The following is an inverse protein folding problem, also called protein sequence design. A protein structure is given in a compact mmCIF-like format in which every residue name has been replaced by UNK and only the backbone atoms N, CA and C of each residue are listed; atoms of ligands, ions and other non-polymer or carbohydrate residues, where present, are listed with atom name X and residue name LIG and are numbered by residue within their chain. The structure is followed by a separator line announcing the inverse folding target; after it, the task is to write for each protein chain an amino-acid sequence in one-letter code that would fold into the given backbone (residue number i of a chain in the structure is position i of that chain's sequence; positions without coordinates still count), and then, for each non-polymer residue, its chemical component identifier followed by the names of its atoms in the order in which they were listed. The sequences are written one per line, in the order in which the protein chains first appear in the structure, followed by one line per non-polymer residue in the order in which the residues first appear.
data_IF_134001286183
#
_entry.id   IF_134001286183
#
_cell.length_a   1.000
_cell.length_b   1.000
_cell.length_c   1.000
_cell.angle_alpha   90.00
_cell.angle_beta   90.00
_cell.angle_gamma   90.00
#
_symmetry.space_group_name_H-M   'P 1'
#
loop_
_entity.id
_entity.type
_entity.pdbx_description
1 polymer ?
#
# COMPACT_ATOMS: atom_id res chain seq x y z
N UNK A 1 35.59 20.89 -4.30
CA UNK A 1 34.77 20.74 -3.12
C UNK A 1 33.52 21.34 -3.43
N UNK A 2 32.45 20.81 -3.83
CA UNK A 2 30.87 21.34 -4.20
C UNK A 2 30.25 21.22 -2.67
N UNK A 3 29.86 22.90 -2.37
CA UNK A 3 28.65 22.60 -0.96
C UNK A 3 27.23 21.85 -1.52
N UNK A 4 26.35 20.73 -1.30
CA UNK A 4 24.83 20.49 -1.75
C UNK A 4 24.47 21.26 -0.60
N UNK A 5 23.42 21.81 -1.28
CA UNK A 5 22.68 22.61 -0.75
C UNK A 5 21.37 22.37 -0.83
N UNK A 6 21.29 21.76 0.73
CA UNK A 6 20.03 20.76 1.29
C UNK A 6 18.12 21.69 0.81
N UNK A 7 17.94 20.90 0.33
CA UNK A 7 16.73 21.24 -0.29
C UNK A 7 15.70 21.94 0.32
N UNK A 8 15.26 23.42 -0.73
CA UNK A 8 14.25 23.90 -0.27
C UNK A 8 12.88 23.56 -1.13
N UNK A 9 12.06 22.51 -0.40
CA UNK A 9 10.83 22.22 -0.91
C UNK A 9 9.68 23.20 -1.54
N UNK A 10 9.32 23.49 -2.64
CA UNK A 10 8.31 24.40 -3.04
C UNK A 10 7.27 24.66 -2.28
N UNK A 11 6.53 25.58 -1.94
CA UNK A 11 5.11 25.42 -1.43
C UNK A 11 4.02 24.65 -2.62
N UNK A 12 3.29 23.78 -2.25
CA UNK A 12 1.80 23.14 -3.32
C UNK A 12 0.94 24.13 -2.86
N UNK A 13 -0.41 24.38 -3.53
CA UNK A 13 -0.10 24.25 -4.79
C UNK A 13 0.59 25.45 -5.32
N UNK A 14 0.89 24.87 -6.82
CA UNK A 14 2.06 25.91 -7.18
C UNK A 14 1.44 27.20 -7.61
N UNK A 15 2.08 28.53 -7.42
CA UNK A 15 1.62 29.59 -7.66
C UNK A 15 1.85 30.31 -8.83
N UNK A 16 0.89 30.60 -9.43
CA UNK A 16 0.29 30.98 -10.61
C UNK A 16 1.91 31.07 -11.80
N UNK A 17 2.36 30.34 -12.72
CA UNK A 17 3.34 31.02 -13.47
C UNK A 17 5.07 30.23 -12.99
N UNK A 18 4.86 29.65 -12.02
CA UNK A 18 6.11 28.57 -11.68
C UNK A 18 6.36 27.88 -12.29
N UNK A 19 7.37 27.13 -13.21
CA UNK A 19 7.77 25.71 -13.71
C UNK A 19 7.81 25.13 -12.57
N UNK A 20 7.36 23.40 -12.85
CA UNK A 20 7.29 22.33 -11.93
C UNK A 20 8.90 22.42 -11.17
N UNK A 21 9.42 22.38 -10.13
CA UNK A 21 10.45 21.64 -9.53
C UNK A 21 10.93 20.49 -10.38
N UNK A 22 12.39 21.13 -10.48
CA UNK A 22 13.23 19.59 -11.28
C UNK A 22 13.37 18.52 -10.49
N UNK A 23 12.48 18.14 -9.90
CA UNK A 23 12.05 16.28 -9.98
C UNK A 23 12.60 15.59 -10.90
N UNK A 24 13.86 15.22 -10.71
CA UNK A 24 14.17 14.06 -12.06
C UNK A 24 12.02 14.01 -12.44
N UNK A 25 11.94 14.56 -13.39
CA UNK A 25 10.80 13.65 -14.29
C UNK A 25 10.73 12.53 -14.96
N UNK A 26 10.88 11.32 -14.26
CA UNK A 26 11.15 10.33 -14.17
C UNK A 26 9.50 9.74 -14.00
N UNK A 27 8.98 9.86 -15.41
CA UNK A 27 7.25 9.27 -15.83
C UNK A 27 6.50 8.09 -15.24
N UNK A 28 7.60 7.24 -14.28
CA UNK A 28 7.23 5.72 -13.90
C UNK A 28 6.79 5.93 -12.52
N UNK A 29 7.24 6.90 -11.79
CA UNK A 29 7.00 6.31 -9.66
C UNK A 29 5.48 7.34 -9.91
N UNK A 30 4.44 6.67 -9.84
CA UNK A 30 3.14 6.98 -10.38
C UNK A 30 2.81 7.80 -8.38
N UNK A 31 3.11 6.64 -7.73
CA UNK A 31 2.84 6.92 -6.18
C UNK A 31 3.16 7.74 -5.19
N UNK A 32 4.81 7.64 -5.66
CA UNK A 32 5.93 8.89 -4.71
C UNK A 32 6.87 9.34 -5.58
N UNK A 33 5.97 10.59 -6.64
CA UNK A 33 7.27 11.24 -7.78
C UNK A 33 7.88 12.33 -7.37
N UNK A 34 8.14 12.16 -6.15
CA UNK A 34 9.34 13.57 -4.87
C UNK A 34 10.21 12.74 -4.30
N UNK A 35 9.89 11.05 -4.22
CA UNK A 35 11.05 10.38 -3.46
C UNK A 35 12.50 10.38 -3.77
N UNK A 36 13.19 9.91 -3.13
CA UNK A 36 14.55 9.99 -3.30
C UNK A 36 15.05 8.67 -4.46
N UNK A 37 15.83 7.84 -5.33
CA UNK A 37 15.92 6.85 -6.05
C UNK A 37 16.13 6.31 -5.31
N UNK A 38 17.66 6.08 -4.48
CA UNK A 38 17.90 5.09 -3.57
C UNK A 38 17.38 4.38 -2.41
N UNK A 39 16.42 5.53 -2.03
CA UNK A 39 15.56 4.73 -0.78
C UNK A 39 13.95 4.11 -1.66
N UNK A 40 14.15 4.53 -2.85
CA UNK A 40 12.90 4.01 -3.25
C UNK A 40 13.59 2.48 -3.62
N UNK A 41 14.56 2.32 -4.26
CA UNK A 41 14.94 0.85 -4.21
C UNK A 41 14.63 -0.03 -2.92
N UNK A 42 14.68 0.39 -2.02
CA UNK A 42 14.95 -0.50 -0.76
C UNK A 42 13.11 -0.75 -0.42
N UNK A 43 12.27 0.82 -0.69
CA UNK A 43 10.99 0.69 -1.08
C UNK A 43 10.45 -0.08 -1.44
N UNK A 44 10.63 0.13 -2.94
CA UNK A 44 10.18 -1.80 -3.83
C UNK A 44 10.73 -2.68 -3.51
N UNK A 45 11.89 -2.42 -2.42
CA UNK A 45 12.00 -4.46 -2.17
C UNK A 45 11.18 -4.81 -1.12
N UNK A 46 11.38 -3.80 -0.05
CA UNK A 46 10.05 -4.03 0.78
C UNK A 46 8.92 -4.51 0.57
N UNK A 47 7.98 -3.63 -0.33
CA UNK A 47 7.45 -3.70 -0.95
C UNK A 47 6.78 -5.07 -1.64
N UNK A 48 7.82 -5.86 -2.08
CA UNK A 48 7.78 -6.96 -3.09
C UNK A 48 7.31 -8.23 -2.02
N UNK A 49 8.47 -7.76 -0.92
CA UNK A 49 8.91 -8.90 -0.04
C UNK A 49 7.59 -8.97 0.77
N UNK A 50 6.49 -7.94 1.10
CA UNK A 50 5.36 -8.23 1.55
C UNK A 50 4.54 -8.54 0.89
N UNK A 51 4.47 -8.68 -0.77
CA UNK A 51 3.57 -9.40 -1.42
C UNK A 51 3.94 -10.82 -1.28
N UNK A 52 5.36 -10.98 -1.73
CA UNK A 52 5.45 -12.48 -1.67
C UNK A 52 4.78 -13.09 -0.17
N UNK A 53 5.25 -12.76 1.00
CA UNK A 53 4.62 -12.93 1.99
C UNK A 53 2.88 -12.58 2.14
N UNK A 54 2.69 -12.29 1.76
CA UNK A 54 1.42 -12.10 1.33
C UNK A 54 0.77 -13.54 0.86
N UNK A 55 1.52 -14.16 -0.89
CA UNK A 55 1.04 -15.09 -1.03
C UNK A 55 1.31 -16.44 -0.59
N UNK A 56 2.65 -15.91 -0.03
CA UNK A 56 2.64 -17.80 1.15
C UNK A 56 1.33 -17.22 2.37
N UNK A 57 0.96 -16.53 2.86
CA UNK A 57 0.26 -17.00 3.37
C UNK A 57 -1.52 -17.63 2.80
N UNK A 58 -1.52 -16.63 2.03
CA UNK A 58 -2.62 -16.95 0.95
C UNK A 58 -2.74 -18.44 0.20
N UNK A 59 -1.35 -18.88 -0.24
CA UNK A 59 -1.40 -20.15 -0.71
C UNK A 59 -1.12 -20.96 0.79
N UNK A 60 -1.77 -21.51 0.77
CA UNK A 60 -2.06 -22.87 1.83
C UNK A 60 -2.18 -22.67 3.26
N UNK A 61 -2.83 -20.88 3.62
CA UNK A 61 -2.73 -20.57 4.81
C UNK A 61 -2.12 -20.88 5.78
N UNK A 62 -0.38 -20.89 5.77
CA UNK A 62 0.92 -21.14 6.15
C UNK A 62 1.36 -20.08 7.32
N UNK A 63 -0.22 -19.73 8.12
CA UNK A 63 0.62 -18.56 9.33
C UNK A 63 1.34 -18.82 10.19
N UNK A 64 1.73 -20.50 10.60
CA UNK A 64 2.57 -20.49 11.33
C UNK A 64 4.31 -19.56 11.01
N UNK A 65 3.71 -19.13 9.82
CA UNK A 65 5.36 -18.34 9.49
C UNK A 65 5.56 -16.82 9.87
N UNK A 66 4.24 -16.18 10.36
CA UNK A 66 3.93 -15.03 10.78
C UNK A 66 4.42 -14.83 12.08
N UNK A 67 4.92 -15.66 12.68
CA UNK A 67 5.88 -15.59 13.89
C UNK A 67 7.53 -15.39 13.86
N UNK A 68 7.61 -15.97 12.53
CA UNK A 68 8.95 -15.69 11.64
C UNK A 68 9.25 -14.51 11.50
N UNK A 69 8.36 -14.00 10.49
CA UNK A 69 8.66 -12.81 9.98
C UNK A 69 8.32 -11.63 11.01
N UNK A 70 7.64 -11.81 11.87
CA UNK A 70 7.98 -11.25 13.16
C UNK A 70 8.85 -11.16 14.32
N UNK A 71 9.52 -11.99 14.43
CA UNK A 71 10.53 -12.48 14.61
C UNK A 71 12.51 -11.84 14.19
N UNK A 72 12.17 -11.54 13.20
CA UNK A 72 12.97 -11.00 12.13
C UNK A 72 13.33 -9.05 12.57
N UNK A 73 13.97 -9.27 14.13
CA UNK A 73 14.03 -7.87 14.97
C UNK A 73 15.88 -8.01 13.99
N UNK A 74 15.61 -6.32 13.87
CA UNK A 74 16.37 -5.89 13.59
C UNK A 74 17.79 -6.04 14.44
N UNK A 75 19.06 -6.47 14.09
CA UNK A 75 19.91 -6.33 14.56
C UNK A 75 20.54 -7.76 15.54
N UNK A 76 19.83 -8.08 15.81
CA UNK A 76 19.69 -8.77 17.26
C UNK A 76 19.15 -10.78 16.93
N UNK A 77 18.30 -10.59 16.10
CA UNK A 77 17.60 -11.95 16.18
C UNK A 77 17.95 -12.75 14.66
N UNK A 78 19.00 -14.09 14.41
CA UNK A 78 18.65 -14.50 13.05
C UNK A 78 17.04 -14.95 12.97
N UNK A 79 16.84 -15.31 11.53
CA UNK A 79 15.30 -15.86 11.15
C UNK A 79 15.06 -17.40 11.82
N UNK A 80 13.94 -17.28 12.14
CA UNK A 80 13.67 -18.24 13.39
C UNK A 80 13.45 -19.65 11.93
N UNK A 81 13.62 -19.38 10.83
CA UNK A 81 13.60 -20.59 10.00
C UNK A 81 14.83 -20.10 8.68
N UNK A 82 15.86 -20.62 9.45
CA UNK A 82 16.89 -20.41 8.81
C UNK A 82 17.27 -21.12 7.29
N UNK A 83 16.81 -21.75 6.59
CA UNK A 83 16.15 -21.88 5.34
C UNK A 83 15.23 -21.34 4.69
N UNK A 84 14.44 -20.47 5.05
CA UNK A 84 13.57 -19.87 4.93
C UNK A 84 13.94 -18.24 4.16
N UNK A 85 13.94 -18.46 2.63
CA UNK A 85 14.68 -17.18 1.87
C UNK A 85 13.58 -16.44 2.30
N UNK A 86 12.03 -16.03 2.52
CA UNK A 86 11.32 -15.08 2.14
C UNK A 86 12.08 -14.11 3.97
N UNK A 87 12.22 -14.97 4.84
CA UNK A 87 12.53 -14.26 5.62
C UNK A 87 13.70 -13.64 5.84
N UNK A 88 14.63 -14.35 5.44
CA UNK A 88 15.98 -13.90 5.16
C UNK A 88 16.17 -12.49 4.36
N UNK A 89 15.23 -12.65 3.26
CA UNK A 89 14.87 -11.54 2.91
C UNK A 89 14.68 -10.02 3.37
N UNK A 90 13.69 -10.72 3.98
CA UNK A 90 12.87 -9.67 5.06
C UNK A 90 13.80 -9.19 5.91
N UNK A 91 14.60 -10.07 6.42
CA UNK A 91 15.86 -9.16 7.08
C UNK A 91 17.07 -8.79 6.96
N UNK A 92 17.37 -9.02 5.84
CA UNK A 92 18.17 -7.82 4.62
C UNK A 92 17.58 -7.12 4.59
N UNK A 93 16.52 -6.64 3.85
CA UNK A 93 16.17 -5.14 3.34
C UNK A 93 15.69 -4.78 4.83
N UNK A 94 15.16 -5.19 6.01
CA UNK A 94 14.72 -4.12 7.08
C UNK A 94 16.00 -3.73 8.05
N UNK A 95 16.99 -4.72 7.61
CA UNK A 95 18.38 -3.91 8.16
C UNK A 95 18.82 -2.76 7.26
N UNK A 96 18.84 -2.90 6.28
CA UNK A 96 19.04 -2.22 4.88
C UNK A 96 18.24 -0.40 5.41
N UNK A 97 17.28 -0.88 5.57
CA UNK A 97 16.17 0.10 5.86
C UNK A 97 16.03 1.11 7.03
N UNK A 98 16.60 -0.03 8.58
CA UNK A 98 16.95 0.94 9.63
C UNK A 98 18.45 1.89 9.73
N UNK A 99 19.41 1.28 8.74
CA UNK A 99 20.73 2.17 9.05
C UNK A 99 20.10 3.23 8.41
N UNK A 100 19.68 3.08 7.15
CA UNK A 100 19.32 4.32 5.84
C UNK A 100 17.81 5.65 6.39
N UNK A 101 17.02 4.96 7.25
CA UNK A 101 15.55 5.60 7.84
C UNK A 101 16.18 6.33 9.36
N UNK A 102 15.30 7.13 9.94
CA UNK A 102 15.32 7.93 10.94
C UNK A 102 14.86 6.66 12.31
N UNK A 103 15.35 6.87 13.43
CA UNK A 103 14.69 5.74 14.53
C UNK A 103 13.55 5.47 14.52
N UNK A 104 12.26 6.77 14.81
CA UNK A 104 11.76 7.16 14.92
C UNK A 104 10.20 6.81 13.83
N UNK A 105 10.92 6.78 12.22
CA UNK A 105 10.23 6.08 11.40
C UNK A 105 10.21 4.64 11.24
N UNK A 106 11.75 3.95 11.64
CA UNK A 106 12.19 2.96 11.75
C UNK A 106 11.14 2.24 12.63
N UNK A 107 10.96 2.73 14.19
CA UNK A 107 10.00 2.27 14.72
C UNK A 107 8.31 2.15 14.53
N UNK A 108 8.00 2.88 14.20
CA UNK A 108 6.77 2.96 13.49
C UNK A 108 6.42 2.34 12.48
N UNK A 109 6.99 1.85 11.41
CA UNK A 109 7.19 0.91 10.34
C UNK A 109 7.13 -0.41 11.04
N UNK A 110 8.18 -0.69 11.93
CA UNK A 110 7.73 -2.22 12.56
C UNK A 110 6.40 -2.52 13.60
N UNK A 111 6.18 -1.49 14.06
CA UNK A 111 4.54 -1.83 14.73
C UNK A 111 3.96 -1.75 13.80
N UNK A 112 3.75 -0.93 12.82
CA UNK A 112 2.72 -1.68 11.42
C UNK A 112 2.38 -2.69 10.69
N UNK A 113 3.71 -3.08 10.84
CA UNK A 113 4.11 -4.37 10.27
C UNK A 113 3.00 -5.12 10.95
N UNK A 114 3.19 -5.12 12.28
CA UNK A 114 3.16 -6.17 13.13
C UNK A 114 1.56 -6.18 13.59
N UNK A 115 1.18 -4.85 13.36
CA UNK A 115 -0.30 -5.10 13.54
C UNK A 115 -1.16 -5.21 11.93
N UNK A 116 -0.19 -5.22 11.07
CA UNK A 116 -0.94 -5.97 10.09
C UNK A 116 -0.84 -7.21 10.17
N UNK A 117 0.13 -7.67 10.22
CA UNK A 117 0.33 -9.14 10.49
C UNK A 117 -0.39 -9.96 11.42
N UNK A 118 -0.83 -9.27 12.51
CA UNK A 118 -2.09 -9.53 13.48
C UNK A 118 -3.60 -10.08 12.98
N UNK A 119 -3.66 -8.75 11.81
CA UNK A 119 -4.83 -8.62 11.47
C UNK A 119 -5.22 -9.76 10.05
N UNK A 120 -4.31 -10.49 9.39
CA UNK A 120 -4.14 -11.31 8.91
C UNK A 120 -4.76 -12.67 9.71
N UNK A 121 -5.02 -12.88 11.07
CA UNK A 121 -6.15 -13.83 11.87
C UNK A 121 -6.85 -13.03 12.46
N UNK A 122 -7.94 -13.51 11.29
CA UNK A 122 -9.33 -12.75 11.62
C UNK A 122 -10.29 -14.00 11.67
N UNK A 123 -11.66 -13.88 12.42
CA UNK A 123 -12.48 -14.67 11.82
C UNK A 123 -13.49 -14.73 10.69
N UNK A 124 -14.30 -15.31 10.32
CA UNK A 124 -15.00 -14.97 9.14
C UNK A 124 -16.36 -13.79 9.10
N UNK A 125 -16.23 -12.85 8.51
CA UNK A 125 -16.93 -11.38 8.22
C UNK A 125 -18.23 -11.75 8.27
N UNK A 126 -18.99 -11.25 9.22
CA UNK A 126 -20.26 -11.05 9.05
C UNK A 126 -21.55 -10.21 8.51
N UNK A 127 -20.63 -8.72 8.32
CA UNK A 127 -21.27 -8.10 7.57
C UNK A 127 -20.01 -7.18 6.98
N UNK A 128 -20.60 -5.92 6.34
CA UNK A 128 -19.50 -5.15 5.32
C UNK A 128 -18.75 -4.08 5.79
N UNK A 129 -19.26 -3.87 7.55
CA UNK A 129 -18.86 -2.88 8.16
C UNK A 129 -17.48 -3.69 8.60
N UNK A 130 -18.09 -4.46 9.25
CA UNK A 130 -16.93 -5.29 10.43
C UNK A 130 -15.88 -5.74 8.97
N UNK A 131 -15.82 -6.19 7.66
CA UNK A 131 -15.20 -6.25 6.95
C UNK A 131 -14.31 -4.72 6.72
N UNK A 132 -15.11 -3.70 6.54
CA UNK A 132 -14.15 -2.21 6.28
C UNK A 132 -12.97 -1.97 7.37
N UNK A 133 -13.44 -2.42 8.46
CA UNK A 133 -12.93 -1.86 9.67
C UNK A 133 -11.76 -3.33 9.79
N UNK A 134 -11.77 -4.64 9.63
CA UNK A 134 -10.48 -5.24 9.16
C UNK A 134 -9.68 -4.78 8.16
N UNK A 135 -10.42 -4.49 6.70
CA UNK A 135 -9.49 -4.19 5.69
C UNK A 135 -8.76 -3.06 5.86
N UNK A 136 -8.98 -2.26 6.81
CA UNK A 136 -8.33 -1.03 6.91
C UNK A 136 -6.67 -0.95 7.20
N UNK A 137 -6.88 -2.49 8.26
CA UNK A 137 -5.16 -2.60 8.56
C UNK A 137 -4.80 -3.98 7.93
N UNK A 138 -5.77 -4.62 7.13
CA UNK A 138 -5.23 -6.38 6.71
C UNK A 138 -4.75 -5.20 5.39
N UNK A 139 -5.16 -4.14 4.54
CA UNK A 139 -4.25 -4.06 2.88
C UNK A 139 -3.26 -3.28 2.97
N UNK A 140 -2.61 -3.37 4.81
CA UNK A 140 -1.38 -2.84 4.83
C UNK A 140 -1.35 -1.85 4.21
N UNK A 141 -1.94 -0.77 4.61
CA UNK A 141 -1.81 0.40 4.13
C UNK A 141 -0.54 1.48 4.57
N UNK A 142 -1.19 1.34 6.15
CA UNK A 142 -0.71 1.94 6.89
C UNK A 142 0.84 1.66 7.23
N UNK A 143 1.08 0.33 6.89
CA UNK A 143 2.59 -0.38 6.66
C UNK A 143 3.35 0.24 5.48
N UNK A 144 2.60 0.09 4.40
CA UNK A 144 3.26 0.39 2.74
C UNK A 144 3.04 2.22 2.88
N UNK A 145 2.45 2.93 3.86
CA UNK A 145 2.69 4.45 3.71
C UNK A 145 3.71 4.87 5.07
N UNK A 146 4.24 3.78 5.82
CA UNK A 146 5.37 4.33 6.40
C UNK A 146 6.65 3.79 6.34
N UNK A 147 6.07 2.65 5.49
CA UNK A 147 7.82 1.65 4.39
C UNK A 147 8.22 2.39 3.64
N UNK A 148 6.87 2.61 2.38
CA UNK A 148 7.20 2.99 0.97
C UNK A 148 7.19 4.27 1.11
N UNK A 149 6.19 4.48 1.62
CA UNK A 149 5.78 6.21 1.17
C UNK A 149 6.97 6.98 2.06
N UNK A 150 6.66 7.42 3.76
CA UNK A 150 7.34 8.19 4.81
C UNK A 150 8.88 7.91 5.00
N UNK A 151 9.49 6.68 4.43
CA UNK A 151 11.13 6.69 3.89
C UNK A 151 11.52 7.30 2.94
N UNK A 152 10.71 6.96 1.77
CA UNK A 152 11.33 7.56 0.37
C UNK A 152 11.66 8.67 0.25
N UNK A 153 10.19 9.37 0.64
CA UNK A 153 10.26 10.84 1.36
C UNK A 153 10.91 11.55 1.79
N UNK A 154 11.71 10.85 2.80
CA UNK A 154 12.11 11.37 3.94
C UNK A 154 11.62 12.11 4.53
N UNK A 155 10.62 11.57 5.16
CA UNK A 155 9.17 12.01 6.11
C UNK A 155 9.35 12.15 7.63
N UNK A 156 9.60 12.87 8.90
CA UNK A 156 10.22 12.25 10.09
C UNK A 156 8.85 12.76 10.81
N UNK A 157 7.51 12.31 10.51
CA UNK A 157 6.13 12.34 11.37
C UNK A 157 6.69 12.10 13.09
N UNK A 158 6.08 12.55 14.04
CA UNK A 158 6.10 12.59 15.53
C UNK A 158 4.53 11.65 15.85
N UNK A 159 4.67 10.60 16.27
CA UNK A 159 3.61 10.08 17.07
C UNK A 159 2.58 10.81 17.31
N UNK A 160 2.87 12.09 18.04
CA UNK A 160 1.09 13.15 18.14
C UNK A 160 1.25 13.65 16.94
N UNK A 161 1.52 13.69 16.21
CA UNK A 161 1.06 14.05 14.43
C UNK A 161 0.50 12.57 13.97
N UNK A 162 0.91 11.76 13.74
CA UNK A 162 0.80 10.53 13.66
C UNK A 162 -1.10 10.17 13.64
N UNK A 163 -0.99 10.19 15.33
CA UNK A 163 -1.98 9.43 16.35
C UNK A 163 -3.10 10.66 16.21
N UNK A 164 -2.72 11.75 15.92
CA UNK A 164 -4.17 12.64 15.57
C UNK A 164 -4.95 12.35 15.15
N UNK A 165 -6.36 12.57 15.71
CA UNK A 165 -8.21 11.89 14.72
C UNK A 165 -7.67 12.31 13.37
N UNK A 166 -7.47 13.73 12.85
CA UNK A 166 -7.56 14.20 11.60
C UNK A 166 -6.78 13.36 10.51
N UNK A 167 -5.17 12.91 11.29
CA UNK A 167 -4.17 12.12 10.54
C UNK A 167 -4.55 11.24 10.06
N UNK A 168 -5.54 10.46 11.42
CA UNK A 168 -6.01 8.50 11.18
C UNK A 168 -7.31 8.84 10.58
N UNK A 169 -7.87 9.59 10.26
CA UNK A 169 -9.02 10.02 9.17
C UNK A 169 -8.57 9.88 7.97
N UNK A 170 -7.47 11.05 7.48
CA UNK A 170 -6.93 10.82 6.21
C UNK A 170 -6.43 9.49 5.78
N UNK A 171 -6.08 9.26 6.61
CA UNK A 171 -4.81 7.64 6.17
C UNK A 171 -5.75 6.29 6.45
N UNK A 172 -6.79 6.46 7.19
CA UNK A 172 -8.14 5.60 7.22
C UNK A 172 -8.88 5.86 5.80
N UNK A 173 -9.01 6.93 5.25
CA UNK A 173 -10.36 7.17 3.88
C UNK A 173 -8.81 6.91 2.74
N UNK A 174 -7.79 6.73 3.03
CA UNK A 174 -6.80 6.13 1.39
C UNK A 174 -6.90 4.56 1.78
N UNK A 175 -6.55 4.14 2.69
CA UNK A 175 -6.69 2.92 3.03
C UNK A 175 -7.91 2.18 2.89
N UNK A 176 -9.09 2.67 2.80
CA UNK A 176 -10.48 2.07 2.16
C UNK A 176 -10.29 2.23 0.44
N UNK A 177 -9.90 3.70 0.56
CA UNK A 177 -10.16 3.74 -1.63
C UNK A 177 -9.23 2.65 -1.43
N UNK A 178 -7.78 2.54 -1.47
CA UNK A 178 -6.68 1.60 -1.87
C UNK A 178 -7.28 0.09 -1.79
N UNK A 179 -8.03 -0.29 -0.64
CA UNK A 179 -8.77 -1.59 -0.35
C UNK A 179 -9.31 -2.07 -1.64
N UNK A 180 -10.63 -0.84 -1.74
CA UNK A 180 -11.49 -0.74 -2.66
C UNK A 180 -11.13 -1.18 -4.32
N UNK A 181 -10.34 -0.51 -4.40
CA UNK A 181 -9.39 -0.27 -5.59
C UNK A 181 -8.97 -1.77 -6.11
N UNK A 182 -8.23 -2.19 -4.74
CA UNK A 182 -7.68 -3.64 -4.87
C UNK A 182 -9.13 -4.86 -5.03
N UNK A 183 -9.66 -4.99 -4.38
CA UNK A 183 -10.96 -5.81 -4.14
C UNK A 183 -11.63 -5.57 -5.90
N UNK A 184 -12.00 -4.43 -6.58
CA UNK A 184 -12.73 -4.56 -7.76
C UNK A 184 -11.85 -4.94 -8.28
N UNK A 185 -10.22 -4.75 -9.18
CA UNK A 185 -9.47 -5.48 -9.55
C UNK A 185 -9.25 -7.05 -9.81
N UNK A 186 -8.91 -6.97 -8.31
CA UNK A 186 -8.32 -8.61 -7.56
C UNK A 186 -9.50 -9.69 -7.84
N UNK A 187 -10.59 -8.91 -7.84
CA UNK A 187 -11.82 -10.09 -7.54
C UNK A 187 -11.64 -11.30 -8.90
N UNK A 188 -11.67 -10.86 -10.05
CA UNK A 188 -11.83 -12.00 -11.32
C UNK A 188 -10.79 -12.78 -11.00
N UNK A 189 -9.43 -12.66 -10.45
CA UNK A 189 -7.90 -13.89 -9.79
C UNK A 189 -8.71 -14.43 -8.68
N UNK A 190 -8.68 -13.61 -7.60
CA UNK A 190 -9.03 -14.71 -6.16
C UNK A 190 -10.44 -15.09 -6.55
N UNK A 191 -10.99 -15.06 -7.12
CA UNK A 191 -12.57 -15.92 -7.84
C UNK A 191 -11.92 -17.15 -8.13
N UNK A 192 -10.77 -17.15 -9.16
CA UNK A 192 -10.56 -18.28 -10.04
C UNK A 192 -9.33 -19.68 -9.50
N UNK A 193 -8.72 -18.82 -8.16
CA UNK A 193 -7.92 -18.84 -6.87
C UNK A 193 -8.34 -19.89 -5.74
N UNK A 194 -9.89 -19.22 -5.56
CA UNK A 194 -10.78 -19.39 -4.50
C UNK A 194 -10.52 -18.83 -3.04
N UNK A 195 -10.03 -17.67 -3.41
CA UNK A 195 -9.56 -17.12 -2.15
C UNK A 195 -10.11 -15.85 -2.08
N UNK A 196 -11.53 -15.45 -2.65
CA UNK A 196 -12.21 -14.32 -2.71
C UNK A 196 -13.30 -14.07 -1.40
N UNK A 197 -12.71 -15.17 -1.03
CA UNK A 197 -13.31 -15.37 1.14
C UNK A 197 -12.92 -13.58 1.92
N UNK A 198 -12.42 -13.18 1.44
CA UNK A 198 -12.07 -11.44 1.71
C UNK A 198 -12.24 -10.34 0.87
N UNK A 199 -12.96 -10.39 -0.14
CA UNK A 199 -13.35 -9.48 -1.22
C UNK A 199 -14.70 -8.86 -1.38
N UNK A 200 -14.76 -7.34 -1.30
CA UNK A 200 -15.93 -7.08 -1.11
C UNK A 200 -16.89 -7.46 -1.96
N UNK A 201 -16.72 -7.95 -3.33
CA UNK A 201 -17.69 -8.03 -4.30
C UNK A 201 -18.23 -9.46 -3.71
N UNK A 202 -17.27 -10.09 -3.35
CA UNK A 202 -17.89 -11.63 -2.21
C UNK A 202 -18.88 -11.24 -1.48
N UNK A 203 -18.56 -10.29 -0.75
CA UNK A 203 -19.42 -10.09 0.41
C UNK A 203 -20.87 -9.37 0.43
N UNK A 204 -20.58 -8.14 -0.55
CA UNK A 204 -21.64 -7.78 -1.29
C UNK A 204 -23.04 -8.92 -2.41
N UNK A 205 -22.17 -9.73 -2.92
CA UNK A 205 -23.44 -10.73 -3.07
C UNK A 205 -23.90 -11.56 -2.15
N UNK A 206 -23.10 -12.23 -1.12
CA UNK A 206 -23.34 -13.20 -0.34
C UNK A 206 -24.73 -12.27 0.73
N UNK A 207 -24.06 -11.55 1.45
CA UNK A 207 -24.92 -10.29 1.91
C UNK A 207 -25.97 -9.61 1.70
N UNK A 208 -25.99 -8.61 0.31
CA UNK A 208 -26.68 -7.91 0.13
C UNK A 208 -27.23 -8.42 -1.34
N UNK A 209 -27.15 -9.67 -1.33
CA UNK A 209 -27.80 -10.22 -2.16
C UNK A 209 -27.72 -9.97 -3.55
N UNK A 210 -26.72 -8.60 -3.96
CA UNK A 210 -26.55 -8.15 -5.56
C UNK A 210 -25.66 -9.43 -6.31
N UNK A 211 -25.96 -8.84 -7.24
CA UNK A 211 -25.74 -9.46 -8.75
C UNK A 211 -24.38 -9.14 -8.68
N UNK A 212 -23.29 -9.63 -9.14
CA UNK A 212 -21.74 -9.24 -9.94
C UNK A 212 -22.09 -7.56 -10.56
N UNK A 213 -22.52 -7.62 -11.59
CA UNK A 213 -23.06 -5.84 -11.93
C UNK A 213 -22.86 -4.78 -11.49
N UNK A 214 -23.94 -5.42 -10.49
CA UNK A 214 -24.82 -4.04 -9.66
C UNK A 214 -23.13 -3.85 -8.44
N UNK A 215 -22.97 -5.10 -8.08
CA UNK A 215 -21.90 -4.98 -6.94
C UNK A 215 -20.90 -4.38 -7.23
N UNK A 216 -20.22 -4.04 -8.25
CA UNK A 216 -19.55 -3.79 -9.41
C UNK A 216 -19.89 -2.12 -9.17
N UNK A 217 -21.17 -1.73 -9.92
CA UNK A 217 -21.73 -0.42 -9.59
C UNK A 217 -21.84 0.39 -8.34
N UNK A 218 -21.93 -0.66 -7.16
CA UNK A 218 -21.69 -0.28 -5.87
C UNK A 218 -20.33 0.47 -5.44
N UNK A 219 -19.39 -0.48 -6.24
CA UNK A 219 -18.02 -0.07 -5.66
C UNK A 219 -17.55 0.69 -5.73
N UNK A 220 -17.59 1.17 -7.38
CA UNK A 220 -17.20 2.47 -8.20
C UNK A 220 -17.57 3.31 -7.70
N UNK A 221 -18.67 3.35 -7.13
CA UNK A 221 -19.46 4.92 -6.10
C UNK A 221 -18.96 5.32 -4.96
N UNK A 222 -18.56 3.44 -4.04
CA UNK A 222 -17.68 4.11 -2.50
C UNK A 222 -16.46 4.46 -3.37
N UNK A 223 -15.79 4.23 -4.32
CA UNK A 223 -14.37 4.28 -4.53
C UNK A 223 -14.23 5.87 -4.70
N UNK A 224 -15.51 6.66 -5.75
CA UNK A 224 -15.64 7.89 -6.22
C UNK A 224 -16.08 8.47 -4.99
N UNK A 225 -16.81 7.71 -3.97
CA UNK A 225 -17.41 8.53 -2.57
C UNK A 225 -15.89 8.83 -1.73
N UNK A 226 -14.97 7.85 -1.40
CA UNK A 226 -13.79 8.22 -0.93
C UNK A 226 -12.68 9.09 -1.20
N UNK A 227 -12.76 9.43 -2.97
CA UNK A 227 -11.60 10.64 -3.28
C UNK A 227 -12.48 11.91 -3.17
N UNK A 228 -13.48 12.44 -2.93
CA UNK A 228 -14.19 13.34 -2.15
C UNK A 228 -14.07 13.43 -0.76
N UNK A 229 -13.95 12.17 -0.14
CA UNK A 229 -13.98 12.17 1.60
C UNK A 229 -12.73 12.77 1.29
N UNK A 230 -11.55 12.24 0.98
CA UNK A 230 -9.90 12.42 1.12
C UNK A 230 -9.93 14.03 0.78
N UNK A 231 -10.71 14.86 -0.06
CA UNK A 231 -10.33 15.95 -0.29
C UNK A 231 -11.09 16.82 1.17
N UNK A 232 -12.42 15.99 1.90
CA UNK A 232 -12.63 16.73 3.06
C UNK A 232 -11.79 16.58 4.33
N UNK A 233 -11.20 15.27 3.98
CA UNK A 233 -10.69 14.94 5.35
C UNK A 233 -9.00 15.85 5.46
N UNK A 234 -8.63 15.68 4.07
CA UNK A 234 -6.95 16.39 3.27
C UNK A 234 -7.09 17.81 3.53
N UNK A 235 -8.10 18.33 3.69
CA UNK A 235 -8.49 19.63 3.88
C UNK A 235 -8.43 20.23 5.39
N UNK A 236 -9.06 19.43 6.26
CA UNK A 236 -8.83 19.68 7.37
C UNK A 236 -8.07 19.17 8.25
N UNK A 237 -6.80 18.73 8.13
CA UNK A 237 -5.49 18.27 8.73
C UNK A 237 -5.17 19.95 8.35
N UNK A 238 -4.50 20.45 6.90
CA UNK A 238 -3.91 21.47 6.37
C UNK A 238 -4.60 22.65 7.25
N UNK A 239 -6.09 23.22 7.32
CA UNK A 239 -6.80 23.81 8.02
C UNK A 239 -6.10 23.89 9.92
N UNK A 240 -5.46 22.81 10.10
CA UNK A 240 -5.72 22.68 12.05
C UNK A 240 -4.07 23.81 12.19
N UNK A 241 -4.98 24.18 13.36
CA UNK A 241 -3.61 25.17 13.52
C UNK A 241 -2.77 24.93 13.82
N UNK A 242 -2.49 23.61 14.53
CA UNK A 242 -1.19 22.87 15.31
C UNK A 242 -0.40 22.16 13.63
N UNK A 243 -1.34 21.08 13.29
CA UNK A 243 -0.58 20.07 12.34
C UNK A 243 -0.20 20.79 11.13
N UNK A 244 -1.67 21.92 10.41
CA UNK A 244 -0.96 22.51 9.25
C UNK A 244 0.05 23.25 9.06
N UNK A 245 0.58 23.58 10.06
CA UNK A 245 1.98 24.51 9.80
C UNK A 245 2.94 23.57 9.66
N UNK A 246 3.07 22.62 10.04
CA UNK A 246 4.01 21.44 9.47
C UNK A 246 4.27 21.71 8.89
N UNK A 247 5.73 21.61 7.59
CA UNK A 247 5.91 21.19 6.34
C UNK A 247 6.00 19.74 6.29
N UNK A 248 6.41 18.95 6.78
CA UNK A 248 6.41 17.61 6.80
C UNK A 248 4.93 16.99 6.65
N UNK A 249 3.90 17.58 7.80
CA UNK A 249 2.81 17.55 7.44
C UNK A 249 1.69 17.48 5.95
N UNK A 250 2.15 18.73 5.71
CA UNK A 250 1.54 19.16 4.01
C UNK A 250 2.41 18.08 3.20
N UNK A 251 4.15 17.34 3.49
CA UNK A 251 3.94 16.92 2.26
C UNK A 251 3.75 15.68 2.34
N UNK A 252 3.54 15.20 3.60
CA UNK A 252 2.63 13.65 3.84
C UNK A 252 1.38 13.99 3.20
N UNK A 253 0.39 15.35 3.47
CA UNK A 253 -0.41 14.71 3.26
C UNK A 253 -0.88 15.63 1.49
N UNK A 254 -0.06 15.86 0.88
CA UNK A 254 -0.20 16.02 -0.67
C UNK A 254 0.31 14.64 -1.00
N UNK A 255 1.06 13.35 -0.70
CA UNK A 255 1.96 12.53 -0.59
C UNK A 255 0.65 11.14 -1.19
N UNK A 256 -0.40 11.58 -0.07
CA UNK A 256 -1.42 10.86 0.20
C UNK A 256 -2.24 10.40 -0.84
N UNK A 257 -2.93 11.67 -1.62
CA UNK A 257 -3.50 11.32 -3.26
C UNK A 257 -2.80 11.06 -4.33
N UNK A 258 -1.13 10.75 -3.97
CA UNK A 258 -0.47 9.97 -5.79
C UNK A 258 -0.15 8.70 -5.41
N UNK A 259 -0.75 8.41 -3.25
CA UNK A 259 -1.06 6.92 -3.28
C UNK A 259 -2.02 6.11 -3.77
N UNK A 260 -3.00 6.92 -3.68
CA UNK A 260 -4.63 6.11 -4.34
C UNK A 260 -4.51 6.31 -5.80
N UNK A 261 -3.97 7.32 -6.35
CA UNK A 261 -3.55 7.52 -7.86
C UNK A 261 -2.75 6.27 -8.11
N UNK A 262 -1.28 6.69 -7.94
CA UNK A 262 -0.83 5.06 -8.14
C UNK A 262 -0.79 3.57 -8.08
N UNK A 263 -1.74 3.03 -6.52
CA UNK A 263 -2.28 2.18 -6.69
C UNK A 263 -3.67 1.91 -7.75
N UNK A 264 -4.19 3.14 -8.17
CA UNK A 264 -5.09 2.49 -9.26
C UNK A 264 -4.41 2.36 -11.15
N UNK A 265 -3.16 3.12 -10.76
CA UNK A 265 -2.77 3.54 -12.16
C UNK A 265 -2.41 1.88 -12.35
N UNK A 266 -1.14 1.11 -10.91
CA UNK A 266 -0.91 -0.25 -10.91
C UNK A 266 -1.63 -1.03 -11.36
N UNK A 267 -2.83 -1.19 -10.58
CA UNK A 267 -3.84 -1.87 -10.54
C UNK A 267 -4.61 -2.68 -12.03
N UNK A 268 -4.51 -1.20 -12.70
CA UNK A 268 -4.63 -1.50 -14.29
C UNK A 268 -3.69 -2.15 -15.11
N UNK A 269 -2.40 -1.75 -14.95
CA UNK A 269 -1.85 -1.76 -15.42
C UNK A 269 -1.38 -3.60 -15.58
N UNK A 270 -1.35 -4.04 -13.94
CA UNK A 270 -1.15 -5.42 -13.70
C UNK A 270 -2.47 -6.57 -14.68
N UNK A 271 -3.62 -5.73 -14.16
CA UNK A 271 -4.75 -6.15 -14.76
C UNK A 271 -4.48 -6.34 -16.26
N UNK A 272 -3.68 -5.43 -17.28
CA UNK A 272 -4.00 -5.70 -18.60
C UNK A 272 -2.33 -6.58 -19.01
N UNK A 273 -1.83 -6.65 -17.65
CA UNK A 273 -0.22 -7.29 -18.15
C UNK A 273 -1.02 -8.72 -17.74
N UNK A 274 -1.56 -9.13 -16.78
CA UNK A 274 -2.74 -10.55 -17.01
C UNK A 274 -3.40 -10.97 -18.00
N UNK A 275 -3.92 -9.97 -18.37
CA UNK A 275 -4.69 -10.20 -19.65
C UNK A 275 -4.02 -10.33 -20.80
N UNK A 276 -3.23 -9.94 -21.05
CA UNK A 276 -1.97 -10.16 -21.98
C UNK A 276 -1.32 -11.53 -22.13
N UNK A 277 -1.18 -11.47 -20.63
CA UNK A 277 -0.50 -13.32 -20.31
C UNK A 277 -1.19 -14.08 -20.72
N UNK A 278 -2.71 -14.04 -20.09
CA UNK A 278 -3.93 -15.03 -20.56
C UNK A 278 -3.74 -15.30 -21.99
N UNK A 279 -3.91 -13.83 -22.72
CA UNK A 279 -4.22 -13.84 -24.41
C UNK A 279 -3.13 -14.79 -24.92
N UNK A 280 -1.63 -14.49 -24.51
CA UNK A 280 -0.06 -15.38 -24.92
C UNK A 280 -0.42 -16.58 -24.66
N UNK A 281 -0.87 -17.25 -23.48
CA UNK A 281 -1.21 -18.43 -22.74
C UNK A 281 -2.17 -18.92 -24.30
N UNK A 282 -3.23 -18.44 -24.02
CA UNK A 282 -4.10 -18.96 -24.84
C UNK A 282 -3.54 -19.19 -26.59
N UNK A 283 -2.83 -18.04 -26.71
CA UNK A 283 -2.34 -18.12 -28.36
C UNK A 283 -1.77 -19.27 -28.43
N UNK A 284 -0.82 -19.55 -27.74
CA UNK A 284 0.33 -20.63 -27.02
C UNK A 284 -0.51 -22.25 -26.96
N UNK A 285 -1.31 -22.01 -26.54
CA UNK A 285 -2.13 -23.43 -26.11
C UNK A 285 -3.36 -23.88 -27.86
N UNK A 286 -3.31 -22.95 -28.34
CA UNK A 286 -3.55 -23.53 -29.99
C UNK A 286 -2.27 -23.98 -30.55
N UNK A 287 -1.42 -25.09 -30.37
CA UNK A 287 -0.71 -25.83 -31.36
C UNK A 287 -0.39 -26.64 -30.85
N UNK A 288 -1.25 -27.81 -30.33
CA UNK A 288 -0.20 -29.36 -30.30
C UNK A 288 -1.41 -30.13 -30.39
N UNK A 289 -2.40 -29.65 -31.16
CA UNK A 289 -3.77 -30.80 -31.70
C UNK A 289 -3.44 -30.32 -33.66
N UNK A 290 -2.82 -29.97 -33.99
CA UNK A 290 -2.43 -29.27 -35.30
C UNK A 290 -1.08 -30.39 -35.65
N UNK A 291 -0.40 -31.57 -35.04
CA UNK A 291 0.64 -31.61 -35.28
C UNK A 291 0.05 -33.62 -34.95
N UNK A 292 -0.90 -34.13 -35.58
CA UNK A 292 -1.17 -35.43 -35.53
C UNK A 292 -1.26 -36.16 -37.09
#
# INVERSE_FOLDING_TARGET
MSSTRVGKAAPFPPLPGQPYPPTRNHPRWRGAPAADFDRMVWGARIAGIFFLADDYIDSGKMLDRITGFKAVRTSISQPLHKEDQAEICHDMVFRAIKATSHPHTFDQLTKCTHEWWDSNIHEPFQNVDQYLAVRRVNIAMLCYSSAYFRYTLDINLTDEQIYHPLMREAEGVISDHVGLTNDYFSYIKEKMTNSDDTNIIRILMDHENLTYPEAKIVIEKKIRQKEQDFIIAGMAVLNDPGLGKDPEVYRWISNLQYCMGGNLAWSQEVMTFERKLQSFTNMLLFRVEDIT
#
